data_IF_906049357328
#
_entry.id   IF_906049357328
#
_cell.length_a   1.000
_cell.length_b   1.000
_cell.length_c   1.000
_cell.angle_alpha   90.00
_cell.angle_beta   90.00
_cell.angle_gamma   90.00
#
_symmetry.space_group_name_H-M   'P 1'
#
loop_
_entity.id
_entity.type
_entity.pdbx_description
1 polymer ?
#
# COMPACT_ATOMS: atom_id res chain seq x y z
N UNK A 1 -48.38 47.49 30.41
CA UNK A 1 -48.75 46.51 29.21
C UNK A 1 -46.98 45.96 28.78
N UNK A 2 -47.08 44.70 29.15
CA UNK A 2 -45.12 44.17 29.43
C UNK A 2 -44.49 44.00 28.22
N UNK A 3 -43.21 44.75 28.45
CA UNK A 3 -42.51 43.99 27.52
C UNK A 3 -41.72 42.89 28.08
N UNK A 4 -41.94 42.08 27.19
CA UNK A 4 -40.90 40.67 26.56
C UNK A 4 -39.59 40.59 26.00
N UNK A 5 -38.49 40.79 26.70
CA UNK A 5 -37.17 40.21 26.13
C UNK A 5 -37.61 38.90 25.44
N UNK A 6 -37.12 38.52 24.20
CA UNK A 6 -36.42 37.38 23.22
C UNK A 6 -35.05 36.60 24.06
N UNK A 7 -35.08 35.86 24.81
CA UNK A 7 -34.23 34.66 25.03
C UNK A 7 -33.37 34.46 24.06
N UNK A 8 -32.01 34.80 23.21
CA UNK A 8 -31.95 33.79 22.06
C UNK A 8 -31.24 32.51 22.91
N UNK A 9 -31.25 31.33 22.69
CA UNK A 9 -30.52 30.49 23.30
C UNK A 9 -29.69 29.82 21.69
N UNK A 10 -28.15 30.69 21.92
CA UNK A 10 -26.95 30.04 21.28
C UNK A 10 -26.83 28.15 21.62
N UNK A 11 -26.76 27.83 20.22
CA UNK A 11 -26.28 26.42 20.43
C UNK A 11 -24.91 26.69 20.11
N UNK A 12 -23.58 25.95 21.21
CA UNK A 12 -22.62 26.23 20.98
C UNK A 12 -22.74 24.89 20.30
N UNK A 13 -21.73 24.41 19.00
CA UNK A 13 -21.00 23.54 18.65
C UNK A 13 -19.81 23.32 18.89
N UNK A 14 -19.80 21.99 19.67
CA UNK A 14 -18.72 21.65 20.14
C UNK A 14 -17.63 21.08 19.07
N UNK A 15 -16.88 21.27 18.08
CA UNK A 15 -16.18 20.97 17.30
C UNK A 15 -15.13 20.08 18.18
N UNK A 16 -15.44 18.50 17.87
CA UNK A 16 -14.67 17.58 18.49
C UNK A 16 -13.40 17.87 17.67
N UNK A 17 -12.07 17.77 18.07
CA UNK A 17 -10.49 17.52 17.51
C UNK A 17 -11.19 16.01 16.39
N UNK A 18 -10.71 15.99 15.24
CA UNK A 18 -10.59 15.08 14.43
C UNK A 18 -8.78 14.60 15.17
N UNK A 19 -8.93 13.81 16.01
CA UNK A 19 -7.05 13.33 15.99
C UNK A 19 -6.90 12.04 15.05
N UNK A 20 -6.21 12.82 14.05
CA UNK A 20 -5.86 12.20 12.96
C UNK A 20 -4.29 11.24 13.48
N UNK A 21 -4.55 10.08 13.74
CA UNK A 21 -3.61 9.08 14.11
C UNK A 21 -1.98 9.37 13.28
N UNK A 22 -1.20 9.10 14.74
CA UNK A 22 -0.02 9.70 13.40
C UNK A 22 0.33 8.00 13.07
N UNK A 23 1.34 8.37 11.37
CA UNK A 23 1.70 7.44 10.95
C UNK A 23 2.76 6.91 11.77
N UNK A 24 2.49 5.44 11.60
CA UNK A 24 3.31 4.52 12.35
C UNK A 24 5.11 4.33 12.08
N UNK A 25 5.91 5.19 12.58
CA UNK A 25 7.67 5.20 11.96
C UNK A 25 8.30 4.05 12.25
N UNK A 26 9.21 3.62 11.57
CA UNK A 26 9.96 2.43 11.74
C UNK A 26 11.12 2.76 11.21
N UNK A 27 12.25 3.25 11.47
CA UNK A 27 13.18 3.90 10.28
C UNK A 27 14.54 3.50 11.62
N UNK A 28 15.66 2.60 10.86
CA UNK A 28 16.73 2.07 11.25
C UNK A 28 17.08 0.71 10.26
N UNK A 29 18.21 -0.11 10.96
CA UNK A 29 18.90 -1.33 10.21
C UNK A 29 19.22 -2.40 10.93
N UNK A 30 18.30 -3.45 10.51
CA UNK A 30 18.39 -4.78 11.08
C UNK A 30 17.28 -4.98 12.10
N UNK A 31 15.89 -4.22 12.18
CA UNK A 31 15.03 -4.25 13.15
C UNK A 31 14.56 -5.28 12.94
N UNK A 32 14.02 -6.10 14.10
CA UNK A 32 12.94 -7.21 13.89
C UNK A 32 12.02 -7.06 14.90
N UNK A 33 10.70 -6.92 14.16
CA UNK A 33 9.57 -5.57 15.08
C UNK A 33 8.02 -6.90 14.40
N UNK A 34 7.16 -7.08 15.66
CA UNK A 34 5.84 -7.10 15.11
C UNK A 34 5.24 -5.65 15.35
N UNK A 35 4.33 -5.03 14.30
CA UNK A 35 3.46 -4.07 14.26
C UNK A 35 2.18 -4.17 14.26
N UNK A 36 1.14 -3.83 14.97
CA UNK A 36 -0.50 -4.07 15.06
C UNK A 36 -0.30 -2.52 14.68
N UNK A 37 -0.96 -2.49 12.87
CA UNK A 37 -1.74 -1.67 12.43
C UNK A 37 -2.69 -0.72 12.94
N UNK A 38 -3.68 -1.52 13.03
CA UNK A 38 -5.48 -0.94 13.80
C UNK A 38 -5.75 0.19 13.10
N UNK A 39 -5.64 -0.14 11.41
CA UNK A 39 -5.76 1.10 10.40
C UNK A 39 -4.93 2.46 10.16
N UNK A 40 -3.74 2.28 10.79
CA UNK A 40 -3.23 3.19 10.79
C UNK A 40 -2.09 3.09 9.41
N UNK A 41 -1.60 4.10 9.18
CA UNK A 41 -0.39 4.33 8.45
C UNK A 41 1.10 3.83 8.90
N UNK A 42 1.94 2.76 8.27
CA UNK A 42 3.27 2.72 8.34
C UNK A 42 4.26 3.13 7.40
N UNK A 43 5.11 3.67 8.12
CA UNK A 43 6.52 4.38 7.24
C UNK A 43 7.90 3.28 7.98
N UNK A 44 8.51 2.41 7.00
CA UNK A 44 9.33 1.72 7.11
C UNK A 44 10.60 1.95 6.46
N UNK A 45 11.67 2.82 6.75
CA UNK A 45 12.95 3.53 6.49
C UNK A 45 14.38 2.82 7.11
N UNK A 46 15.39 2.51 6.01
CA UNK A 46 16.72 1.91 6.46
C UNK A 46 17.19 1.20 5.72
N UNK A 47 17.51 -0.10 6.10
CA UNK A 47 17.85 -0.93 5.59
C UNK A 47 17.66 -2.43 5.93
N UNK A 48 17.76 -3.63 5.83
CA UNK A 48 17.63 -4.77 6.40
C UNK A 48 16.57 -5.26 7.90
N UNK A 49 15.59 -4.33 7.72
CA UNK A 49 14.27 -4.46 9.06
C UNK A 49 13.76 -5.49 7.83
N UNK A 50 13.00 -6.22 8.95
CA UNK A 50 12.43 -7.28 9.22
C UNK A 50 11.27 -7.47 9.85
N UNK A 51 10.02 -6.80 9.21
CA UNK A 51 9.27 -6.06 10.05
C UNK A 51 7.78 -7.21 9.58
N UNK A 52 6.48 -7.12 10.64
CA UNK A 52 5.45 -8.19 10.28
C UNK A 52 4.35 -6.86 10.83
N UNK A 53 3.72 -6.77 9.87
CA UNK A 53 2.67 -5.87 10.48
C UNK A 53 0.87 -6.85 9.90
N UNK A 54 0.71 -6.78 11.60
CA UNK A 54 -0.95 -7.23 11.83
C UNK A 54 -1.89 -6.32 11.73
N UNK A 55 -3.30 -7.54 11.37
CA UNK A 55 -4.16 -6.34 11.03
C UNK A 55 -4.78 -5.45 9.92
N UNK A 56 -5.47 -5.18 9.67
CA UNK A 56 -5.82 -3.93 8.54
C UNK A 56 -4.78 -2.60 8.96
N UNK A 57 -3.84 -2.57 7.91
CA UNK A 57 -2.90 -1.26 7.46
C UNK A 57 -3.99 -0.43 6.76
N UNK A 58 -3.60 0.94 6.91
CA UNK A 58 -3.94 2.56 5.72
C UNK A 58 -2.97 1.89 4.75
N UNK A 59 -2.23 2.85 4.32
CA UNK A 59 -0.99 3.24 3.60
C UNK A 59 0.55 2.94 4.48
N UNK A 60 0.81 1.63 3.98
CA UNK A 60 2.15 1.00 4.25
C UNK A 60 3.61 1.59 3.17
N UNK A 61 4.81 2.44 3.36
CA UNK A 61 6.09 2.36 2.71
C UNK A 61 6.85 1.81 3.56
N UNK A 62 7.63 1.02 2.30
CA UNK A 62 8.72 0.57 1.94
C UNK A 62 9.31 0.96 1.60
N UNK A 63 10.35 1.88 1.92
CA UNK A 63 11.69 2.72 1.34
C UNK A 63 12.96 2.31 2.17
N UNK A 64 14.09 1.72 1.12
CA UNK A 64 15.60 1.46 1.47
C UNK A 64 15.53 0.41 0.71
N UNK A 65 16.46 -0.32 1.41
CA UNK A 65 17.09 -1.68 1.05
C UNK A 65 17.08 -2.91 1.55
N UNK A 66 16.59 -4.01 1.15
CA UNK A 66 17.23 -5.62 1.49
C UNK A 66 16.13 -5.37 2.97
N UNK A 67 14.64 -4.94 2.64
CA UNK A 67 14.11 -5.05 3.96
C UNK A 67 13.17 -6.37 3.52
N UNK A 68 12.82 -7.10 4.61
CA UNK A 68 11.51 -8.05 4.49
C UNK A 68 10.48 -7.75 5.35
N UNK A 69 9.05 -7.53 4.37
CA UNK A 69 7.94 -7.11 5.12
C UNK A 69 7.06 -8.03 4.90
N UNK A 70 6.10 -8.45 5.76
CA UNK A 70 5.03 -8.78 5.72
C UNK A 70 3.66 -8.04 6.24
N UNK A 71 2.59 -8.24 5.67
CA UNK A 71 1.34 -7.58 6.33
C UNK A 71 0.06 -8.28 6.07
N UNK A 72 -0.77 -8.32 6.44
CA UNK A 72 -1.68 -8.83 6.50
C UNK A 72 -2.85 -8.29 5.21
N UNK A 73 -3.27 -6.97 5.22
CA UNK A 73 -3.95 -6.54 4.63
C UNK A 73 -3.74 -4.71 4.70
N UNK A 74 -3.74 -4.22 3.52
CA UNK A 74 -3.42 -2.61 3.78
C UNK A 74 -4.33 -1.80 2.81
N UNK A 75 -4.32 -0.82 3.01
CA UNK A 75 -5.19 0.46 1.64
C UNK A 75 -4.09 0.39 0.84
N UNK A 76 -3.01 0.73 0.61
CA UNK A 76 -1.97 0.87 -0.31
C UNK A 76 -0.41 0.53 0.38
N UNK A 77 0.09 0.18 -0.97
CA UNK A 77 1.68 -0.82 -0.50
C UNK A 77 2.53 0.13 -1.43
N UNK A 78 3.61 0.97 -1.31
CA UNK A 78 4.41 1.54 -1.93
C UNK A 78 5.96 0.90 -1.49
N UNK A 79 6.29 0.29 -2.12
CA UNK A 79 7.89 -0.63 -2.52
C UNK A 79 8.41 0.25 -3.15
N UNK A 80 9.28 1.03 -2.46
CA UNK A 80 10.42 2.05 -2.93
C UNK A 80 12.11 1.42 -2.72
N UNK A 81 13.30 1.87 -3.68
CA UNK A 81 14.43 1.57 -3.14
C UNK A 81 14.89 -0.20 -3.79
N UNK A 82 15.63 -0.27 -3.22
CA UNK A 82 16.30 -1.46 -4.18
C UNK A 82 16.33 -2.73 -3.09
N UNK A 83 15.90 -4.35 -4.07
CA UNK A 83 15.85 -5.66 -3.18
C UNK A 83 15.25 -5.41 -1.85
N UNK A 84 13.86 -4.88 -1.71
CA UNK A 84 13.14 -4.80 -0.79
C UNK A 84 12.49 -6.41 -1.40
N UNK A 85 12.01 -7.44 -0.25
CA UNK A 85 10.96 -8.41 -0.56
C UNK A 85 9.38 -8.35 0.69
N UNK A 86 8.88 -7.56 -0.34
CA UNK A 86 7.32 -7.74 0.33
C UNK A 86 6.04 -8.85 0.41
N UNK A 87 5.50 -9.34 1.30
CA UNK A 87 4.66 -10.24 1.29
C UNK A 87 3.22 -9.74 2.01
N UNK A 88 2.17 -9.55 0.93
CA UNK A 88 1.48 -8.96 1.37
C UNK A 88 -0.14 -9.78 1.00
N UNK A 89 -1.00 -10.09 2.21
CA UNK A 89 -2.44 -10.85 2.33
C UNK A 89 -3.30 -10.67 1.04
N UNK A 90 -3.29 -9.11 1.58
CA UNK A 90 -4.22 -7.87 0.76
C UNK A 90 -4.39 -6.44 0.71
N UNK A 91 -4.05 -5.97 -1.08
CA UNK A 91 -3.87 -4.88 -0.98
C UNK A 91 -4.84 -4.00 -1.88
N UNK A 92 -5.33 -2.73 -1.95
CA UNK A 92 -5.98 -1.94 -2.50
C UNK A 92 -5.46 -1.59 -3.93
N UNK A 93 -4.17 -0.98 -3.46
CA UNK A 93 -3.12 -0.23 -4.68
C UNK A 93 -2.16 -0.63 -3.93
N UNK A 94 -1.01 -1.13 -5.18
CA UNK A 94 0.27 -1.20 -4.99
C UNK A 94 1.26 -0.72 -6.30
N UNK A 95 1.94 -0.18 -5.27
CA UNK A 95 3.16 0.90 -6.08
C UNK A 95 4.47 0.05 -5.94
N UNK A 96 5.70 0.04 -6.99
CA UNK A 96 6.83 -1.37 -6.69
C UNK A 96 7.51 -0.10 -7.99
N UNK A 97 9.07 0.34 -7.35
CA UNK A 97 9.82 1.37 -8.19
C UNK A 97 11.33 1.02 -7.94
N UNK A 98 11.80 2.03 -8.39
CA UNK A 98 13.37 1.81 -8.28
C UNK A 98 13.88 0.71 -8.61
N UNK A 99 14.50 -0.52 -7.86
CA UNK A 99 15.15 -1.73 -8.90
C UNK A 99 14.77 -2.98 -7.76
N UNK A 100 14.85 -4.12 -8.41
CA UNK A 100 14.95 -5.61 -8.15
C UNK A 100 13.93 -5.49 -6.65
N UNK A 101 13.22 -4.86 -6.45
CA UNK A 101 12.05 -5.56 -5.80
C UNK A 101 11.28 -6.71 -5.53
N UNK A 102 10.93 -7.54 -4.81
CA UNK A 102 10.58 -8.75 -4.99
C UNK A 102 8.92 -8.49 -4.11
N UNK A 103 7.83 -8.59 -4.86
CA UNK A 103 6.32 -8.10 -4.30
C UNK A 103 5.54 -10.06 -4.37
N UNK A 104 4.87 -10.04 -3.29
CA UNK A 104 3.72 -11.38 -3.77
C UNK A 104 2.54 -10.66 -2.74
N UNK A 105 1.70 -10.52 -3.92
CA UNK A 105 0.21 -9.91 -2.78
C UNK A 105 -1.10 -10.23 -3.46
N UNK A 106 -2.23 -10.15 -3.02
CA UNK A 106 -3.42 -10.10 -3.62
C UNK A 106 -4.03 -8.72 -3.84
N UNK A 107 -4.60 -8.50 -5.42
CA UNK A 107 -4.87 -6.98 -5.42
C UNK A 107 -6.26 -7.79 -5.16
N UNK A 108 -7.22 -6.69 -4.38
CA UNK A 108 -8.58 -6.59 -4.60
C UNK A 108 -9.11 -4.85 -4.47
N UNK A 109 -9.79 -4.23 -5.46
CA UNK A 109 -10.41 -3.03 -5.19
C UNK A 109 -11.22 -2.96 -4.03
N UNK A 110 -11.99 -2.10 -3.89
CA UNK A 110 -13.43 -1.64 -3.08
C UNK A 110 -14.24 -0.80 -4.16
N UNK A 111 -15.38 -1.57 -4.84
CA UNK A 111 -16.29 -0.88 -5.49
C UNK A 111 -16.78 0.50 -5.20
N UNK A 112 -16.58 1.37 -6.24
CA UNK A 112 -16.88 1.21 -7.57
C UNK A 112 -14.95 1.43 -8.11
N UNK A 113 -14.58 1.10 -6.85
CA UNK A 113 -12.66 1.38 -7.52
C UNK A 113 -12.47 0.08 -7.62
N UNK A 114 -11.24 0.09 -8.95
CA UNK A 114 -10.53 -1.36 -9.23
C UNK A 114 -9.27 -1.09 -8.48
N UNK A 115 -8.91 -2.68 -8.07
CA UNK A 115 -7.36 -2.41 -7.68
C UNK A 115 -6.52 -1.81 -8.71
N UNK A 116 -5.42 -1.14 -7.84
CA UNK A 116 -4.43 -0.50 -9.40
C UNK A 116 -2.86 -1.27 -8.44
N UNK A 117 -2.12 -0.88 -9.99
CA UNK A 117 -0.59 -1.62 -9.69
C UNK A 117 0.06 -0.56 -10.99
N UNK A 118 0.75 -0.05 -9.69
CA UNK A 118 2.10 0.80 -10.79
C UNK A 118 3.35 0.38 -10.80
N UNK A 119 4.01 0.16 -11.50
CA UNK A 119 5.44 -0.53 -11.59
C UNK A 119 5.96 0.24 -12.45
N UNK A 120 7.70 1.06 -12.09
CA UNK A 120 8.70 1.57 -12.65
C UNK A 120 10.09 0.97 -12.79
N UNK A 121 10.82 1.46 -12.75
CA UNK A 121 12.33 1.01 -12.30
C UNK A 121 12.42 -0.09 -13.48
N UNK A 122 12.96 -1.22 -12.34
CA UNK A 122 14.13 -1.99 -13.21
C UNK A 122 13.90 -3.70 -12.48
N UNK A 123 14.29 -4.74 -12.94
CA UNK A 123 14.54 -5.72 -12.50
C UNK A 123 13.35 -6.00 -11.69
N UNK A 124 12.20 -5.86 -11.36
CA UNK A 124 10.97 -6.28 -10.39
C UNK A 124 10.36 -7.11 -10.68
N UNK A 125 10.87 -7.95 -9.45
CA UNK A 125 9.78 -9.39 -9.98
C UNK A 125 8.51 -9.75 -8.66
N UNK A 126 7.20 -9.79 -9.90
CA UNK A 126 6.08 -9.44 -9.25
C UNK A 126 5.25 -10.70 -9.08
N UNK A 127 4.44 -11.30 -8.04
CA UNK A 127 3.83 -12.50 -8.04
C UNK A 127 2.46 -12.30 -7.56
N UNK A 128 1.35 -11.39 -8.20
CA UNK A 128 0.18 -11.32 -7.57
C UNK A 128 -1.10 -12.13 -8.28
N UNK A 129 -2.01 -11.67 -7.40
CA UNK A 129 -3.34 -12.29 -7.21
C UNK A 129 -4.43 -11.40 -7.77
N UNK A 130 -5.16 -11.08 -8.51
CA UNK A 130 -5.82 -10.32 -8.94
C UNK A 130 -8.03 -10.81 -8.45
N UNK A 131 -8.05 -10.68 -7.30
CA UNK A 131 -9.50 -10.75 -6.77
C UNK A 131 -10.68 -9.67 -7.15
N UNK A 132 -10.73 -9.57 -8.60
CA UNK A 132 -11.65 -8.78 -8.98
C UNK A 132 -10.68 -7.79 -10.52
N UNK A 133 -11.54 -6.95 -11.09
CA UNK A 133 -11.53 -5.62 -11.69
C UNK A 133 -10.03 -4.84 -11.28
N UNK A 134 -9.09 -4.74 -12.12
CA UNK A 134 -7.79 -4.19 -11.50
C UNK A 134 -7.05 -3.25 -13.39
N UNK A 135 -6.44 -2.25 -12.87
CA UNK A 135 -5.50 -1.37 -13.55
C UNK A 135 -4.28 -1.45 -13.30
N UNK A 136 -3.71 -2.42 -14.13
CA UNK A 136 -1.88 -1.82 -14.50
C UNK A 136 -1.24 -1.06 -15.21
N UNK A 137 -0.25 -0.56 -14.82
CA UNK A 137 0.55 0.34 -15.34
C UNK A 137 1.80 -0.04 -15.23
N UNK A 138 2.77 -0.96 -16.32
CA UNK A 138 4.01 -0.90 -15.93
C UNK A 138 4.87 -0.61 -16.95
N UNK A 139 5.58 -0.08 -16.32
CA UNK A 139 6.96 0.87 -17.20
C UNK A 139 8.05 0.16 -16.90
N UNK A 140 9.14 1.06 -17.61
CA UNK A 140 10.62 0.42 -17.00
C UNK A 140 11.50 -0.91 -18.04
N UNK A 141 12.00 -1.03 -17.34
CA UNK A 141 13.19 -2.41 -18.06
C UNK A 141 12.90 -3.33 -17.15
N UNK A 142 12.98 -4.90 -17.92
CA UNK A 142 13.76 -6.20 -17.16
C UNK A 142 12.57 -6.69 -16.13
N UNK A 143 10.82 -5.82 -15.85
CA UNK A 143 10.32 -6.48 -15.05
C UNK A 143 9.41 -7.77 -15.15
N UNK A 144 8.93 -8.71 -13.87
CA UNK A 144 8.76 -9.57 -14.31
C UNK A 144 7.28 -9.21 -13.51
N UNK A 145 6.16 -9.62 -14.31
CA UNK A 145 4.99 -9.83 -13.81
C UNK A 145 3.93 -11.08 -13.80
N UNK A 146 4.71 -11.90 -13.29
CA UNK A 146 3.71 -13.58 -13.04
C UNK A 146 1.99 -13.14 -11.86
N UNK A 147 1.07 -13.47 -12.86
CA UNK A 147 -0.27 -13.17 -12.21
C UNK A 147 -1.06 -14.49 -12.78
N UNK A 148 -2.54 -14.86 -11.24
CA UNK A 148 -3.70 -15.04 -11.37
C UNK A 148 -4.76 -14.34 -11.58
N UNK A 149 -5.99 -15.27 -11.76
CA UNK A 149 -7.24 -14.54 -11.20
C UNK A 149 -7.84 -13.83 -12.38
N UNK A 150 -8.45 -12.50 -12.05
CA UNK A 150 -9.17 -11.87 -13.09
C UNK A 150 -8.44 -10.97 -13.45
N UNK A 151 -8.76 -10.84 -15.04
CA UNK A 151 -7.96 -10.24 -16.27
C UNK A 151 -7.92 -8.84 -15.69
N UNK A 152 -6.85 -8.23 -15.55
CA UNK A 152 -6.49 -7.08 -15.28
C UNK A 152 -6.36 -6.07 -16.79
N UNK A 153 -6.89 -4.97 -16.72
CA UNK A 153 -6.93 -3.49 -17.81
C UNK A 153 -5.10 -3.51 -17.64
N UNK A 154 -3.90 -3.79 -18.55
CA UNK A 154 -3.13 -3.82 -18.46
C UNK A 154 -2.27 -2.42 -19.75
N UNK A 155 -1.39 -1.35 -19.19
CA UNK A 155 -0.76 -0.79 -20.28
C UNK A 155 0.44 -1.07 -19.74
N UNK A 156 1.67 -1.91 -20.70
CA UNK A 156 3.09 -1.83 -20.85
C UNK A 156 3.77 -1.14 -21.41
N UNK A 157 5.01 -0.42 -20.88
CA UNK A 157 5.80 0.03 -21.92
C UNK A 157 6.97 -0.29 -21.06
N UNK A 158 8.32 0.17 -22.00
CA UNK A 158 9.75 0.31 -21.48
C UNK A 158 10.09 -0.99 -22.51
N UNK A 159 11.41 -1.99 -21.54
CA UNK A 159 12.29 -3.00 -22.62
C UNK A 159 12.11 -4.23 -21.80
N UNK A 160 11.90 -5.60 -22.57
CA UNK A 160 12.23 -6.65 -21.95
C UNK A 160 11.45 -7.29 -20.57
N UNK A 161 10.07 -6.21 -20.79
CA UNK A 161 9.07 -6.92 -19.29
C UNK A 161 9.11 -8.07 -19.79
N UNK A 162 8.07 -9.04 -18.63
CA UNK A 162 7.45 -10.18 -19.20
C UNK A 162 6.56 -10.25 -18.10
N UNK A 163 5.62 -10.64 -19.09
CA UNK A 163 4.13 -10.58 -18.08
C UNK A 163 3.59 -12.17 -18.38
N UNK A 164 3.51 -12.82 -17.50
CA UNK A 164 2.68 -14.16 -17.34
C UNK A 164 1.33 -14.89 -16.80
N UNK A 165 0.70 -14.51 -17.38
CA UNK A 165 -0.68 -15.89 -16.57
C UNK A 165 -0.07 -16.63 -16.03
N UNK A 166 -0.63 -16.85 -14.70
CA UNK A 166 -0.31 -18.59 -14.56
C UNK A 166 -1.71 -19.34 -14.39
N UNK A 167 -1.97 -20.62 -13.91
CA UNK A 167 -3.28 -20.92 -14.27
C UNK A 167 -3.86 -21.28 -13.17
#
# INVERSE_FOLDING_TARGET
>A
MPKFPLAGALLALTLAPLAQAEPVSIDGVGLTRDVPCQGQDVEITGSANHIRLTGTCGAVTVYGSDHQVSLEQGGALSVSGIQNQVTAGRVERLEVDTAKNRVQAALEGRAPNHAQLEVSGADHNLELVFKGPAVVNLSGADNQLRWSGSEPLMTVQGVDNRIERQP
#
